data_IF_535317395065
#
_entry.id   IF_535317395065
#
_cell.length_a   1.000
_cell.length_b   1.000
_cell.length_c   1.000
_cell.angle_alpha   90.00
_cell.angle_beta   90.00
_cell.angle_gamma   90.00
#
_symmetry.space_group_name_H-M   'P 1'
#
loop_
_entity.id
_entity.type
_entity.pdbx_description
1 polymer ?
#
# COMPACT_ATOMS: atom_id res chain seq x y z
N UNK A 1 -12.17 -0.95 -11.84
CA UNK A 1 -10.88 -1.48 -12.40
C UNK A 1 -10.64 -2.64 -11.10
N UNK A 2 -10.54 -4.40 -11.74
CA UNK A 2 -10.18 -5.29 -10.73
C UNK A 2 -9.67 -6.34 -11.16
N UNK A 3 -8.67 -6.73 -10.54
CA UNK A 3 -7.42 -6.72 -11.33
C UNK A 3 -7.26 -8.81 -11.15
N UNK A 4 -7.51 -9.76 -12.11
CA UNK A 4 -7.35 -10.88 -12.03
C UNK A 4 -6.81 -11.38 -10.71
N UNK A 5 -7.65 -12.75 -10.15
CA UNK A 5 -7.72 -13.53 -8.94
C UNK A 5 -7.80 -12.31 -7.68
N UNK A 6 -8.52 -11.37 -7.81
CA UNK A 6 -9.07 -10.14 -6.36
C UNK A 6 -10.42 -10.20 -6.91
N UNK A 7 -10.73 -10.03 -5.63
CA UNK A 7 -12.53 -9.16 -5.49
C UNK A 7 -13.15 -10.72 -5.79
N UNK A 8 -12.50 -11.85 -5.56
CA UNK A 8 -13.40 -13.13 -5.67
C UNK A 8 -13.27 -14.37 -4.49
N UNK A 9 -12.12 -15.19 -4.52
CA UNK A 9 -12.06 -16.26 -3.71
C UNK A 9 -10.39 -16.19 -3.89
N UNK A 10 -9.60 -16.95 -2.28
CA UNK A 10 -8.33 -16.39 -2.72
C UNK A 10 -7.51 -17.81 -3.00
N UNK A 11 -8.15 -18.34 -4.08
CA UNK A 11 -7.60 -20.09 -4.47
C UNK A 11 -7.67 -19.19 -6.13
N UNK A 12 -8.70 -17.87 -6.07
CA UNK A 12 -8.05 -18.04 -7.54
C UNK A 12 -6.97 -16.51 -8.19
N UNK A 13 -6.40 -16.57 -6.94
CA UNK A 13 -4.53 -16.22 -6.92
C UNK A 13 -3.38 -17.22 -7.19
N UNK A 14 -4.00 -18.44 -7.57
CA UNK A 14 -2.80 -19.48 -7.17
C UNK A 14 -2.51 -19.49 -9.06
N UNK A 15 -3.24 -19.07 -10.20
CA UNK A 15 -2.59 -19.23 -11.32
C UNK A 15 -2.52 -18.08 -12.11
N UNK A 16 -2.85 -16.84 -10.97
CA UNK A 16 -1.98 -15.62 -11.83
C UNK A 16 -0.92 -14.96 -12.21
N UNK A 17 -0.89 -14.56 -13.33
CA UNK A 17 0.08 -14.07 -13.56
C UNK A 17 0.66 -12.43 -13.36
N UNK A 18 1.65 -11.85 -13.36
CA UNK A 18 1.45 -10.41 -13.25
C UNK A 18 1.75 -9.75 -14.53
N UNK A 19 1.55 -10.47 -16.20
CA UNK A 19 1.24 -9.93 -17.00
C UNK A 19 -0.21 -9.92 -17.10
N UNK A 20 -0.49 -10.68 -16.68
CA UNK A 20 -2.56 -10.21 -16.51
C UNK A 20 -2.96 -8.95 -15.82
N UNK A 21 -2.35 -8.41 -14.58
CA UNK A 21 -2.45 -7.39 -13.78
C UNK A 21 -1.65 -6.33 -15.14
N UNK A 22 -0.88 -6.57 -15.65
CA UNK A 22 -0.15 -5.36 -16.11
C UNK A 22 -1.24 -5.10 -17.54
N UNK A 23 -1.88 -6.29 -17.75
CA UNK A 23 -2.49 -6.10 -19.26
C UNK A 23 -3.93 -5.41 -18.78
N UNK A 24 -4.33 -5.43 -17.65
CA UNK A 24 -5.62 -4.88 -17.44
C UNK A 24 -5.39 -3.32 -17.30
N UNK A 25 -4.03 -3.00 -16.68
CA UNK A 25 -3.61 -1.48 -16.53
C UNK A 25 -3.59 -0.98 -17.58
N UNK A 26 -2.84 -1.78 -18.56
CA UNK A 26 -2.93 -1.41 -20.27
C UNK A 26 -4.31 -0.99 -20.67
N UNK A 27 -5.10 -2.13 -20.60
CA UNK A 27 -6.71 -1.98 -21.45
C UNK A 27 -7.22 -0.87 -20.68
N UNK A 28 -7.46 -0.13 -19.33
CA UNK A 28 -7.84 0.26 -18.76
C UNK A 28 -7.47 1.58 -19.20
N UNK A 29 -6.09 1.92 -19.25
CA UNK A 29 -5.14 3.12 -18.86
C UNK A 29 -5.54 3.71 -20.63
N UNK A 30 -5.73 2.74 -21.64
CA UNK A 30 -5.63 3.12 -22.90
C UNK A 30 -6.99 3.28 -23.35
N UNK A 31 -8.24 2.97 -22.59
CA UNK A 31 -9.55 3.23 -22.77
C UNK A 31 -9.81 4.93 -22.10
N UNK A 32 -9.64 4.85 -21.03
CA UNK A 32 -9.48 6.12 -20.65
C UNK A 32 -8.62 7.26 -21.19
N UNK A 33 -7.33 6.91 -21.68
CA UNK A 33 -6.37 8.02 -22.77
C UNK A 33 -8.00 8.63 -24.16
N UNK A 34 -8.57 7.83 -24.27
CA UNK A 34 -9.69 8.46 -25.31
C UNK A 34 -10.48 9.06 -24.99
N UNK A 35 -10.63 9.34 -23.54
CA UNK A 35 -11.78 10.26 -23.45
C UNK A 35 -11.08 11.14 -22.36
N UNK A 36 -10.18 11.47 -22.16
CA UNK A 36 -9.60 12.58 -21.68
C UNK A 36 -8.45 13.47 -22.18
N UNK A 37 -8.36 14.52 -21.78
CA UNK A 37 -6.49 14.97 -22.58
C UNK A 37 -5.27 14.75 -21.89
N UNK A 38 -5.47 14.36 -20.34
CA UNK A 38 -4.40 14.20 -19.37
C UNK A 38 -5.21 12.77 -18.59
N UNK A 39 -4.07 11.92 -18.59
CA UNK A 39 -4.34 10.68 -17.36
C UNK A 39 -3.21 10.57 -16.62
N UNK A 40 -4.05 10.46 -15.32
CA UNK A 40 -2.50 10.47 -14.09
C UNK A 40 -3.35 8.47 -14.02
N UNK A 41 -2.16 8.27 -13.33
CA UNK A 41 -1.86 6.52 -12.80
C UNK A 41 -1.75 6.61 -11.51
N UNK A 42 -2.70 6.06 -10.48
CA UNK A 42 -2.88 5.97 -9.07
C UNK A 42 -2.80 4.26 -8.61
N UNK A 43 -1.97 4.22 -7.76
CA UNK A 43 -1.98 2.87 -7.03
C UNK A 43 -1.51 2.80 -5.75
N UNK A 44 -1.90 1.60 -5.13
CA UNK A 44 -1.80 1.40 -3.92
C UNK A 44 -1.05 -0.10 -3.63
N UNK A 45 0.02 -0.06 -3.03
CA UNK A 45 1.06 -1.30 -3.13
C UNK A 45 1.57 -1.73 -4.00
N UNK A 46 0.93 -2.99 -3.99
CA UNK A 46 1.35 -3.69 -5.69
C UNK A 46 0.75 -3.03 -7.17
N UNK A 47 -0.34 -2.25 -6.58
CA UNK A 47 -0.85 -1.48 -7.63
C UNK A 47 0.07 -0.38 -7.85
N UNK A 48 0.69 0.65 -7.10
CA UNK A 48 1.84 1.24 -7.54
C UNK A 48 2.86 0.76 -8.29
N UNK A 49 3.55 -0.36 -8.57
CA UNK A 49 4.23 -0.68 -9.08
C UNK A 49 4.02 -1.16 -10.42
N UNK A 50 2.77 -1.61 -10.61
CA UNK A 50 2.20 -1.53 -11.89
C UNK A 50 1.60 -0.31 -12.90
N UNK A 51 1.31 0.81 -12.11
CA UNK A 51 0.97 2.33 -12.64
C UNK A 51 2.48 2.49 -12.86
N UNK A 52 3.56 2.56 -12.52
CA UNK A 52 5.10 3.15 -12.27
C UNK A 52 5.37 2.46 -13.78
N UNK A 53 5.57 1.16 -13.83
CA UNK A 53 6.13 0.21 -14.87
C UNK A 53 5.26 0.52 -16.23
N UNK A 54 3.81 0.69 -16.10
CA UNK A 54 3.29 1.26 -17.49
C UNK A 54 3.86 2.28 -17.50
N UNK A 55 4.05 3.60 -16.60
CA UNK A 55 4.21 5.12 -16.84
C UNK A 55 5.33 5.39 -17.31
N UNK A 56 6.87 4.41 -17.09
CA UNK A 56 7.74 4.17 -17.79
C UNK A 56 8.20 4.34 -19.09
N UNK A 57 6.88 3.53 -19.70
CA UNK A 57 6.75 3.29 -20.86
C UNK A 57 5.86 4.17 -21.72
N UNK A 58 5.45 5.01 -21.13
CA UNK A 58 4.35 5.85 -21.68
C UNK A 58 4.36 7.52 -21.36
N UNK A 59 4.86 8.18 -22.25
CA UNK A 59 5.15 9.32 -22.32
C UNK A 59 3.88 10.64 -22.28
N UNK A 60 2.72 9.76 -22.57
CA UNK A 60 1.28 10.43 -22.42
C UNK A 60 0.74 10.91 -20.84
N UNK A 61 1.39 9.91 -19.81
CA UNK A 61 0.92 9.72 -18.75
C UNK A 61 1.32 11.17 -17.66
N UNK A 62 0.40 11.69 -17.40
CA UNK A 62 0.65 12.88 -16.57
C UNK A 62 1.35 13.43 -15.64
N UNK A 63 1.20 12.11 -14.90
CA UNK A 63 2.03 11.72 -13.13
C UNK A 63 1.36 10.59 -12.68
N UNK A 64 1.81 10.43 -11.94
CA UNK A 64 1.48 9.37 -10.43
C UNK A 64 1.31 10.01 -9.49
N UNK A 65 0.25 8.69 -8.48
CA UNK A 65 -0.32 9.46 -7.27
C UNK A 65 0.21 7.52 -6.50
N UNK A 66 0.95 7.62 -5.95
CA UNK A 66 1.05 6.35 -5.02
C UNK A 66 0.81 6.13 -3.35
N UNK A 67 0.68 4.96 -3.51
CA UNK A 67 -0.03 4.99 -2.47
C UNK A 67 0.50 3.82 -1.38
N UNK A 68 1.70 3.55 -0.71
CA UNK A 68 2.49 2.81 0.14
C UNK A 68 2.73 1.88 -0.98
N UNK A 69 3.81 2.48 -2.12
CA UNK A 69 4.14 2.00 -3.02
C UNK A 69 5.45 0.95 -2.90
N UNK A 70 4.90 -0.45 -3.20
CA UNK A 70 5.83 -2.01 -2.68
C UNK A 70 7.04 -1.97 -3.74
N UNK A 71 7.91 -0.71 -3.70
CA UNK A 71 9.15 -0.98 -4.55
C UNK A 71 9.63 -2.35 -3.90
N UNK A 72 10.04 -2.13 -2.71
CA UNK A 72 10.69 -3.26 -1.41
C UNK A 72 10.02 -3.99 -0.74
N UNK A 73 10.17 -4.59 -0.55
CA UNK A 73 9.46 -5.43 1.07
C UNK A 73 10.36 -5.74 1.75
N UNK A 74 9.91 -5.70 3.42
CA UNK A 74 11.03 -5.54 4.52
C UNK A 74 11.46 -7.48 4.87
N UNK A 75 10.55 -8.08 3.96
CA UNK A 75 10.76 -9.19 3.95
C UNK A 75 12.05 -10.29 3.41
N UNK A 76 13.01 -10.41 4.26
CA UNK A 76 14.34 -10.94 3.52
C UNK A 76 14.00 -12.26 3.49
N UNK A 77 12.66 -12.64 3.17
CA UNK A 77 12.55 -14.28 2.12
C UNK A 77 11.34 -14.11 0.93
N UNK A 78 11.02 -12.83 0.39
CA UNK A 78 10.35 -12.55 -0.34
C UNK A 78 10.57 -13.15 -1.67
N UNK A 79 11.85 -13.07 -1.66
CA UNK A 79 12.59 -13.78 -3.22
C UNK A 79 12.41 -14.73 -3.14
N UNK A 80 12.40 -15.68 -2.31
CA UNK A 80 12.36 -17.36 -2.12
C UNK A 80 10.78 -17.52 -2.94
N UNK A 81 9.76 -16.87 -2.76
CA UNK A 81 8.62 -17.08 -3.03
C UNK A 81 8.16 -17.79 -4.74
N UNK A 82 8.80 -17.18 -5.45
CA UNK A 82 8.61 -17.32 -6.84
C UNK A 82 8.93 -19.21 -7.12
N UNK A 83 9.73 -19.64 -6.42
CA UNK A 83 10.77 -20.91 -6.87
C UNK A 83 9.90 -21.84 -5.82
N UNK A 84 9.33 -21.54 -4.52
CA UNK A 84 8.49 -22.68 -3.81
C UNK A 84 7.17 -22.70 -3.90
N UNK A 85 6.29 -21.97 -4.78
CA UNK A 85 5.18 -21.46 -4.85
C UNK A 85 4.03 -23.06 -5.12
N UNK A 86 4.66 -23.32 -6.60
CA UNK A 86 4.25 -24.81 -7.17
C UNK A 86 4.62 -26.36 -5.96
N UNK A 87 5.72 -26.00 -4.70
CA UNK A 87 6.17 -26.73 -3.96
C UNK A 87 4.75 -26.47 -2.86
N UNK A 88 4.71 -25.46 -2.38
CA UNK A 88 3.81 -25.16 -1.21
C UNK A 88 2.62 -23.76 -1.51
N UNK A 89 1.83 -24.15 -1.97
CA UNK A 89 0.81 -23.28 -2.66
C UNK A 89 -0.01 -21.95 -1.50
N UNK A 90 0.22 -22.30 -0.52
CA UNK A 90 0.04 -21.69 0.52
C UNK A 90 0.96 -21.74 1.72
N UNK A 91 1.47 -20.84 2.26
CA UNK A 91 2.35 -20.42 3.34
C UNK A 91 1.49 -20.81 4.78
N UNK A 92 0.43 -20.12 4.66
CA UNK A 92 -0.37 -20.77 5.90
C UNK A 92 -1.60 -21.14 5.57
N UNK A 93 -1.23 -22.61 5.88
CA UNK A 93 -3.06 -23.75 6.03
C UNK A 93 -3.95 -22.93 5.70
N UNK A 94 -4.65 -23.18 4.01
CA UNK A 94 -6.22 -22.75 4.03
C UNK A 94 -7.29 -23.22 5.34
N UNK A 95 -7.82 -22.86 5.62
CA UNK A 95 -8.86 -23.53 6.84
C UNK A 95 -8.03 -23.67 7.96
N UNK A 96 -7.85 -23.15 8.88
CA UNK A 96 -6.97 -23.56 10.05
C UNK A 96 -8.14 -23.54 11.28
N UNK A 97 -9.52 -23.50 10.45
CA UNK A 97 -10.62 -22.90 11.36
C UNK A 97 -10.45 -21.67 12.69
N UNK A 98 -9.43 -21.16 12.82
CA UNK A 98 -9.71 -19.90 13.67
C UNK A 98 -9.09 -18.55 12.82
N UNK A 99 -8.82 -18.83 11.63
CA UNK A 99 -8.48 -17.53 10.35
C UNK A 99 -9.57 -17.60 9.69
N UNK A 100 -10.32 -16.64 9.62
CA UNK A 100 -11.30 -16.33 8.03
C UNK A 100 -10.77 -16.01 6.91
N UNK A 101 -10.65 -17.27 5.65
CA UNK A 101 -10.04 -16.86 4.34
C UNK A 101 -10.12 -15.52 4.17
N UNK A 102 -11.46 -14.80 3.99
CA UNK A 102 -11.26 -13.34 3.54
C UNK A 102 -12.16 -12.89 4.09
N UNK A 103 -12.31 -11.38 4.17
CA UNK A 103 -13.70 -10.36 4.42
C UNK A 103 -14.71 -10.24 3.45
N UNK A 104 -15.47 -9.44 3.21
CA UNK A 104 -16.13 -9.06 2.07
C UNK A 104 -15.46 -8.42 0.50
N UNK A 105 -13.85 -7.77 1.61
CA UNK A 105 -13.27 -6.77 0.42
C UNK A 105 -12.01 -7.01 0.35
N UNK A 106 -10.92 -8.24 1.01
CA UNK A 106 -9.86 -7.96 1.42
C UNK A 106 -9.53 -9.81 1.44
N UNK A 107 -8.94 -10.39 1.10
CA UNK A 107 -7.87 -11.71 1.86
C UNK A 107 -7.24 -11.71 2.49
N UNK A 108 -7.70 -12.89 3.61
CA UNK A 108 -6.87 -12.68 4.99
C UNK A 108 -6.11 -13.82 4.84
N UNK A 109 -5.86 -14.31 3.71
CA UNK A 109 -5.08 -15.44 3.72
C UNK A 109 -4.74 -15.68 2.29
N UNK A 110 -3.27 -15.65 1.66
CA UNK A 110 -2.88 -15.18 0.21
C UNK A 110 -2.14 -16.63 -0.30
N UNK A 111 -2.24 -16.99 -0.99
CA UNK A 111 -1.33 -17.97 -1.83
C UNK A 111 -0.15 -17.20 -1.97
N UNK A 112 0.67 -18.35 -1.72
CA UNK A 112 2.29 -18.47 -2.47
C UNK A 112 2.01 -17.82 -3.63
N UNK A 113 1.60 -18.04 -4.14
CA UNK A 113 2.07 -17.37 -5.43
C UNK A 113 1.38 -15.77 -5.86
N UNK A 114 0.95 -15.59 -4.57
CA UNK A 114 -0.07 -14.03 -4.99
C UNK A 114 1.61 -13.47 -4.41
N UNK A 115 2.00 -13.81 -3.66
CA UNK A 115 3.24 -13.12 -2.96
C UNK A 115 4.92 -13.14 -4.28
N UNK A 116 4.57 -14.57 -4.73
CA UNK A 116 5.51 -14.32 -6.32
C UNK A 116 5.51 -13.23 -7.02
N UNK A 117 3.91 -12.91 -8.02
CA UNK A 117 3.75 -12.09 -8.62
C UNK A 117 3.72 -10.58 -7.86
N UNK A 118 3.34 -10.42 -6.31
CA UNK A 118 4.05 -9.21 -5.63
C UNK A 118 5.48 -8.94 -6.02
N UNK A 119 6.43 -10.58 -6.03
CA UNK A 119 7.81 -9.97 -5.56
C UNK A 119 8.52 -9.69 -7.26
N UNK A 120 7.89 -10.12 -8.47
CA UNK A 120 8.16 -9.67 -9.46
C UNK A 120 8.16 -8.48 -9.89
N UNK A 121 6.50 -7.79 -9.37
CA UNK A 121 6.22 -6.24 -9.86
C UNK A 121 7.16 -5.72 -9.36
N UNK A 122 7.43 -5.82 -7.62
CA UNK A 122 8.78 -4.94 -7.01
C UNK A 122 9.81 -4.99 -7.56
N UNK A 123 10.63 -6.89 -8.09
CA UNK A 123 11.83 -6.13 -8.84
C UNK A 123 11.59 -5.38 -10.24
N UNK A 124 10.35 -5.26 -10.95
CA UNK A 124 10.39 -4.31 -12.34
C UNK A 124 10.57 -2.86 -11.70
N UNK A 125 9.33 -2.73 -11.09
CA UNK A 125 10.11 -1.44 -9.93
C UNK A 125 10.97 -1.06 -9.97
N UNK A 126 11.80 -1.68 -9.24
CA UNK A 126 13.05 -1.25 -8.86
C UNK A 126 13.92 -1.31 -10.24
N UNK A 127 13.62 -2.45 -10.93
CA UNK A 127 14.73 -2.19 -12.66
C UNK A 127 14.01 -0.61 -13.10
N UNK A 128 13.33 -0.29 -13.58
CA UNK A 128 12.78 0.70 -13.75
C UNK A 128 12.92 2.40 -13.22
N UNK A 129 13.00 2.49 -11.56
CA UNK A 129 14.09 3.23 -11.26
C UNK A 129 15.06 3.28 -11.05
N UNK A 130 15.94 2.43 -11.54
CA UNK A 130 17.54 2.06 -11.60
C UNK A 130 17.63 2.50 -12.99
N UNK A 131 17.12 2.22 -14.05
CA UNK A 131 17.06 2.91 -15.19
C UNK A 131 17.02 4.04 -15.38
N UNK A 132 16.02 4.46 -15.30
CA UNK A 132 16.05 6.45 -15.51
C UNK A 132 15.28 6.97 -14.41
N UNK A 133 15.85 8.50 -13.64
CA UNK A 133 14.87 9.42 -13.47
C UNK A 133 13.70 9.58 -14.01
N UNK A 134 12.54 9.76 -13.54
CA UNK A 134 11.24 10.17 -13.57
C UNK A 134 10.88 11.25 -13.03
N UNK A 135 10.53 12.10 -14.32
CA UNK A 135 10.42 13.73 -14.29
C UNK A 135 9.03 14.15 -14.21
N UNK A 136 8.33 13.48 -14.36
CA UNK A 136 6.88 13.50 -13.94
C UNK A 136 6.18 13.87 -12.60
N UNK A 137 4.94 14.75 -12.31
CA UNK A 137 5.24 14.86 -10.91
C UNK A 137 4.22 13.90 -10.45
N UNK A 138 4.83 13.16 -9.03
CA UNK A 138 4.31 12.24 -8.37
C UNK A 138 4.21 12.63 -6.92
N UNK A 139 2.90 12.15 -6.31
CA UNK A 139 2.87 11.92 -5.19
C UNK A 139 2.37 10.84 -4.50
N UNK A 140 3.63 10.96 -3.48
CA UNK A 140 4.03 10.02 -2.26
C UNK A 140 3.46 9.64 -0.82
N UNK A 141 3.19 8.87 -0.87
CA UNK A 141 2.38 8.55 0.90
C UNK A 141 2.97 7.40 1.21
N UNK A 142 3.93 7.40 2.77
CA UNK A 142 4.40 6.39 3.15
C UNK A 142 4.05 6.72 4.99
N UNK A 143 3.91 5.28 5.29
CA UNK A 143 4.19 5.43 6.85
C UNK A 143 5.03 4.63 7.10
N UNK A 144 5.97 5.52 8.17
CA UNK A 144 7.10 5.02 8.70
C UNK A 144 7.14 3.50 9.27
N UNK A 145 6.53 3.34 9.81
CA UNK A 145 5.90 2.18 10.87
C UNK A 145 5.08 0.77 9.72
N UNK A 146 5.39 1.07 8.23
CA UNK A 146 4.81 0.18 7.18
C UNK A 146 5.47 -1.55 7.61
N UNK A 147 4.83 -2.16 8.31
CA UNK A 147 5.24 -3.34 8.16
C UNK A 147 5.24 -4.20 7.22
N UNK A 148 5.26 -3.91 5.81
CA UNK A 148 5.23 -4.62 4.75
C UNK A 148 5.88 -4.24 3.77
N UNK A 149 6.82 -2.85 3.70
CA UNK A 149 7.73 -2.62 3.05
C UNK A 149 8.77 -1.54 3.96
N UNK A 150 9.82 -1.79 2.82
CA UNK A 150 11.23 -0.77 2.86
C UNK A 150 10.79 0.64 2.59
N UNK A 151 10.41 1.47 3.46
CA UNK A 151 9.82 2.88 3.61
C UNK A 151 11.21 3.32 3.75
N UNK A 152 11.97 3.51 3.90
CA UNK A 152 13.87 4.01 3.33
C UNK A 152 14.21 3.77 2.33
N UNK A 153 13.74 2.88 1.69
CA UNK A 153 14.32 2.71 0.28
C UNK A 153 13.28 3.63 -0.93
N UNK A 154 11.82 3.76 -0.19
CA UNK A 154 10.92 4.47 -1.04
C UNK A 154 11.38 5.96 -0.96
N UNK A 155 11.74 6.62 0.76
CA UNK A 155 12.17 7.81 0.48
C UNK A 155 13.30 7.72 -0.04
N UNK A 156 14.22 6.71 -0.56
CA UNK A 156 15.79 7.22 -1.02
C UNK A 156 15.52 7.30 -2.29
N UNK A 157 14.51 6.44 -2.74
CA UNK A 157 14.29 6.48 -4.51
C UNK A 157 13.36 7.69 -5.13
N UNK A 158 12.02 8.46 -3.78
CA UNK A 158 11.50 9.59 -4.14
C UNK A 158 12.94 11.03 -4.09
N UNK A 159 13.88 10.82 -3.28
CA UNK A 159 14.60 12.08 -3.25
C UNK A 159 15.60 11.94 -4.36
N UNK A 160 16.38 10.59 -5.03
CA UNK A 160 17.14 10.01 -6.16
C UNK A 160 16.62 10.38 -7.29
N UNK A 161 15.52 9.46 -7.78
CA UNK A 161 14.32 9.14 -8.83
C UNK A 161 13.39 10.08 -9.59
N UNK A 162 12.81 10.82 -8.43
CA UNK A 162 11.45 11.36 -8.76
C UNK A 162 12.41 12.97 -9.00
N UNK A 163 12.42 13.86 -10.17
CA UNK A 163 12.91 14.71 -10.12
C UNK A 163 12.26 16.05 -10.52
N UNK A 164 10.76 15.27 -11.01
CA UNK A 164 10.20 16.70 -10.85
C UNK A 164 9.77 17.81 -9.33
N UNK A 165 9.91 19.06 -9.75
CA UNK A 165 10.30 19.82 -8.55
C UNK A 165 8.66 19.96 -7.52
N UNK A 166 7.67 19.82 -8.46
CA UNK A 166 6.28 19.98 -8.05
C UNK A 166 5.90 18.32 -7.15
N UNK A 167 6.57 17.53 -7.38
CA UNK A 167 6.38 16.09 -6.48
C UNK A 167 6.71 16.14 -5.00
N UNK A 168 5.34 15.31 -4.81
CA UNK A 168 5.85 15.82 -2.88
C UNK A 168 5.52 14.05 -2.45
N UNK A 169 6.37 13.99 -1.31
CA UNK A 169 6.51 12.49 -0.90
C UNK A 169 5.06 12.96 0.83
N UNK A 170 4.30 12.24 1.33
CA UNK A 170 4.30 12.61 2.44
C UNK A 170 4.85 11.71 3.54
N UNK A 171 5.14 11.57 4.60
CA UNK A 171 5.86 11.03 5.44
C UNK A 171 5.43 10.57 6.45
N UNK A 172 4.45 9.78 7.35
CA UNK A 172 3.70 9.18 8.85
C UNK A 172 4.42 8.76 9.31
N UNK A 173 4.90 9.70 10.58
CA UNK A 173 5.72 9.17 11.06
C UNK A 173 7.33 10.02 11.67
N UNK A 174 8.08 9.59 12.68
CA UNK A 174 9.25 10.32 12.39
C UNK A 174 10.23 10.54 11.62
N UNK A 175 10.70 11.62 10.62
CA UNK A 175 10.72 11.62 9.66
C UNK A 175 13.14 11.06 9.96
N UNK A 176 13.93 10.59 9.23
CA UNK A 176 14.58 10.18 9.36
C UNK A 176 15.68 11.12 9.60
N UNK A 177 16.79 11.86 9.91
CA UNK A 177 17.75 12.83 9.79
C UNK A 177 17.94 13.32 8.63
N UNK A 178 19.06 12.14 7.83
CA UNK A 178 19.20 11.99 6.42
C UNK A 178 18.00 13.08 5.41
N UNK A 179 16.72 12.95 5.64
CA UNK A 179 15.94 13.34 4.78
C UNK A 179 15.04 14.78 5.00
N UNK A 180 15.78 15.27 6.75
CA UNK A 180 15.03 16.39 7.32
C UNK A 180 15.16 17.91 6.37
N UNK A 181 16.18 17.78 5.25
CA UNK A 181 16.64 19.25 4.65
C UNK A 181 16.21 18.45 3.08
N UNK A 182 15.02 17.81 2.99
CA UNK A 182 14.22 17.32 1.80
C UNK A 182 12.98 17.79 1.41
N UNK A 183 13.25 19.05 0.53
CA UNK A 183 11.85 20.26 0.53
C UNK A 183 10.51 19.55 -0.01
N UNK A 184 10.48 18.79 -0.58
CA UNK A 184 9.76 18.03 -1.08
C UNK A 184 8.92 16.68 -0.46
N UNK A 185 9.50 16.83 0.76
CA UNK A 185 8.61 15.54 2.05
C UNK A 185 8.37 16.31 2.79
N UNK A 186 6.49 16.29 2.79
CA UNK A 186 5.65 16.74 3.85
C UNK A 186 5.53 15.49 5.19
N UNK A 187 6.06 16.30 6.64
CA UNK A 187 5.59 14.78 7.64
C UNK A 187 4.62 15.40 8.12
N UNK A 188 3.94 13.67 8.90
CA UNK A 188 2.77 14.42 10.21
C UNK A 188 2.92 13.15 10.88
N UNK A 189 3.13 13.34 12.37
CA UNK A 189 3.13 12.53 13.27
C UNK A 189 1.85 10.86 12.86
N UNK A 190 2.32 10.03 13.27
CA UNK A 190 1.69 8.95 13.26
C UNK A 190 1.36 8.16 14.11
N UNK A 191 1.32 8.59 16.24
CA UNK A 191 0.59 8.79 16.85
C UNK A 191 0.24 9.72 17.14
N UNK A 192 -1.49 9.34 17.30
CA UNK A 192 -2.95 10.32 17.25
C UNK A 192 -3.30 10.22 18.56
N UNK A 193 -3.31 9.86 19.57
CA UNK A 193 -3.78 9.35 21.09
C UNK A 193 -5.62 10.12 21.11
N UNK A 194 -5.88 11.07 20.28
CA UNK A 194 -7.28 11.38 20.25
C UNK A 194 -7.80 10.08 19.14
N UNK A 195 -7.23 9.83 18.43
CA UNK A 195 -7.90 8.46 17.14
C UNK A 195 -7.59 7.12 18.12
N UNK A 196 -6.92 7.50 19.27
CA UNK A 196 -6.54 5.81 19.67
C UNK A 196 -5.45 5.50 19.30
N UNK A 197 -4.50 6.10 18.18
CA UNK A 197 -3.57 5.14 16.79
C UNK A 197 -2.25 5.57 17.78
N UNK A 198 -1.86 4.28 18.03
CA UNK A 198 -0.33 3.91 18.22
C UNK A 198 0.64 4.57 17.41
N UNK A 199 0.13 4.27 16.06
CA UNK A 199 1.03 4.00 14.76
C UNK A 199 0.20 3.83 13.39
N UNK A 200 0.62 4.39 12.28
CA UNK A 200 0.13 3.98 11.04
C UNK A 200 0.24 3.14 10.47
N UNK A 201 -0.72 2.25 9.29
CA UNK A 201 -0.23 1.06 8.85
C UNK A 201 -0.38 1.27 7.84
N UNK A 202 0.05 -0.35 6.87
CA UNK A 202 -0.05 0.01 4.73
C UNK A 202 -1.64 0.20 4.61
N UNK A 203 -2.42 0.17 5.61
CA UNK A 203 -3.98 0.37 4.58
C UNK A 203 -4.10 2.10 5.49
N UNK A 204 -3.31 2.50 6.51
CA UNK A 204 -4.13 3.71 6.99
C UNK A 204 -4.04 4.52 6.32
N UNK A 205 -3.70 4.68 4.84
CA UNK A 205 -3.51 6.03 4.00
C UNK A 205 -4.84 6.47 3.05
N UNK A 206 -5.28 5.05 3.03
CA UNK A 206 -6.37 5.54 2.21
C UNK A 206 -7.64 5.74 2.39
N UNK A 207 -8.59 5.77 3.26
CA UNK A 207 -9.53 5.94 3.75
C UNK A 207 -9.88 7.07 4.90
N UNK A 208 -10.53 8.14 4.81
CA UNK A 208 -10.98 9.58 5.92
C UNK A 208 -11.73 8.43 6.63
N UNK A 209 -11.65 9.22 7.94
CA UNK A 209 -12.17 8.47 9.45
C UNK A 209 -13.00 8.48 9.20
N UNK A 210 -14.10 9.23 8.60
CA UNK A 210 -15.71 9.07 8.52
C UNK A 210 -16.03 7.92 7.52
N UNK A 211 -14.90 7.11 6.76
CA UNK A 211 -15.53 6.04 5.89
C UNK A 211 -16.51 5.39 6.55
N UNK A 212 -17.53 4.54 6.06
CA UNK A 212 -18.38 4.02 6.75
C UNK A 212 -17.71 2.30 6.81
N UNK A 213 -17.23 1.69 6.05
CA UNK A 213 -16.04 0.59 6.27
C UNK A 213 -15.10 0.86 6.88
N UNK A 214 -14.37 1.52 6.58
CA UNK A 214 -12.92 1.42 7.40
C UNK A 214 -12.64 2.46 8.80
N UNK A 215 -13.43 3.73 8.93
CA UNK A 215 -13.32 4.79 9.62
C UNK A 215 -13.39 4.76 11.04
N UNK A 216 -13.47 5.38 11.81
CA UNK A 216 -13.64 5.43 13.54
C UNK A 216 -14.49 4.73 13.91
N UNK A 217 -15.36 5.00 13.03
CA UNK A 217 -17.18 3.62 13.50
C UNK A 217 -16.83 2.85 12.41
N UNK A 218 -16.39 2.55 11.49
CA UNK A 218 -16.29 1.76 10.56
C UNK A 218 -16.72 0.13 11.08
N UNK A 219 -17.40 -1.10 10.15
CA UNK A 219 -18.13 -1.80 10.09
C UNK A 219 -16.89 -3.21 9.57
N UNK A 220 -16.04 -2.81 9.24
CA UNK A 220 -14.94 -3.41 8.62
C UNK A 220 -13.56 -3.69 9.04
N UNK A 221 -13.72 -3.89 10.54
CA UNK A 221 -12.38 -4.03 11.65
C UNK A 221 -11.80 -5.06 11.53
N UNK A 222 -10.51 -4.65 11.35
CA UNK A 222 -9.23 -5.80 11.24
C UNK A 222 -8.58 -6.11 12.42
N UNK A 223 -8.79 -7.29 13.37
CA UNK A 223 -8.44 -7.53 15.26
C UNK A 223 -7.54 -8.55 14.57
N UNK A 224 -7.34 -9.46 13.66
CA UNK A 224 -6.09 -10.27 13.24
C UNK A 224 -5.14 -9.11 12.94
N UNK A 225 -4.04 -8.57 13.99
CA UNK A 225 -3.42 -7.79 13.93
C UNK A 225 -1.61 -8.10 14.14
N UNK A 226 -1.89 -9.93 14.34
CA UNK A 226 -0.31 -10.06 15.01
C UNK A 226 -0.06 -9.86 16.36
N UNK A 227 -1.41 -9.60 17.01
CA UNK A 227 -1.28 -9.73 18.54
C UNK A 227 -1.87 -11.03 18.88
N UNK A 228 -1.85 -11.27 20.58
CA UNK A 228 -2.34 -12.69 21.12
C UNK A 228 -3.78 -13.00 20.94
N UNK A 229 -3.72 -14.18 21.00
CA UNK A 229 -5.27 -14.89 21.01
C UNK A 229 -6.24 -14.32 21.98
N UNK A 230 -6.12 -14.00 23.25
CA UNK A 230 -6.72 -13.06 23.51
C UNK A 230 -7.08 -11.86 23.76
N UNK A 231 -6.34 -10.98 23.12
CA UNK A 231 -6.52 -9.51 22.99
C UNK A 231 -7.07 -9.57 21.65
N UNK A 232 -6.90 -10.97 20.25
CA UNK A 232 -7.68 -10.67 19.55
C UNK A 232 -9.30 -10.90 19.49
N UNK A 233 -9.65 -11.76 20.81
CA UNK A 233 -10.77 -12.27 20.86
C UNK A 233 -11.36 -11.29 21.88
N UNK A 234 -10.85 -10.39 22.54
CA UNK A 234 -11.33 -8.82 23.04
C UNK A 234 -12.04 -8.15 21.86
N UNK A 235 -10.92 -8.08 20.83
CA UNK A 235 -11.33 -6.51 19.48
C UNK A 235 -11.99 -7.65 19.04
N UNK A 236 -12.21 -8.70 18.84
CA UNK A 236 -13.77 -9.54 17.52
C UNK A 236 -14.96 -9.47 18.52
N UNK A 237 -15.16 -9.21 20.19
CA UNK A 237 -15.98 -8.88 21.19
C UNK A 237 -16.73 -7.74 20.87
N UNK A 238 -15.82 -6.60 20.31
CA UNK A 238 -16.22 -5.12 20.06
C UNK A 238 -15.56 -4.37 21.31
N UNK A 239 -15.17 -4.55 21.99
CA UNK A 239 -13.75 -3.86 22.92
C UNK A 239 -13.58 -3.10 22.69
N UNK A 240 -12.80 -1.38 23.45
CA UNK A 240 -11.98 -0.76 23.03
C UNK A 240 -10.73 -1.00 22.48
N UNK A 241 -10.94 -0.64 21.39
CA UNK A 241 -9.19 -1.14 20.67
C UNK A 241 -8.22 0.43 19.94
N UNK A 242 -7.32 0.21 20.61
CA UNK A 242 -5.73 0.93 19.39
C UNK A 242 -5.75 0.47 18.17
N UNK A 243 -5.55 1.43 17.79
CA UNK A 243 -4.82 0.81 15.90
C UNK A 243 -3.66 1.19 15.39
N UNK A 244 -2.99 0.22 14.92
CA UNK A 244 -1.53 -0.08 14.40
C UNK A 244 -1.20 -0.28 13.24
N UNK A 245 0.19 -0.33 13.28
CA UNK A 245 0.56 -1.57 11.80
C UNK A 245 0.56 -2.74 12.49
N UNK A 246 0.79 -3.91 11.88
CA UNK A 246 0.78 -5.23 11.79
C UNK A 246 2.03 -5.63 12.87
N UNK A 247 1.39 -6.66 14.14
CA UNK A 247 2.63 -7.18 15.38
C UNK A 247 2.93 -6.21 16.01
N UNK A 248 2.60 -5.19 15.75
CA UNK A 248 2.93 -4.14 17.00
C UNK A 248 1.79 -4.44 18.68
N UNK A 249 2.26 -4.55 19.25
CA UNK A 249 1.51 -4.80 20.58
C UNK A 249 1.90 -3.21 21.67
N UNK A 250 1.36 -3.00 22.87
CA UNK A 250 2.09 -2.41 23.85
C UNK A 250 0.83 -3.13 24.54
N UNK A 251 2.01 -2.70 26.47
CA UNK A 251 0.96 -3.14 27.37
C UNK A 251 -0.36 -2.37 27.42
N UNK A 252 -1.03 -3.15 28.51
CA UNK A 252 -2.56 -2.66 28.48
C UNK A 252 -3.79 -1.88 27.31
N UNK A 253 -2.63 -1.97 26.17
CA UNK A 253 -3.78 -2.21 24.57
C UNK A 253 -3.81 -3.17 23.99
N UNK A 254 -5.42 -3.05 23.64
CA UNK A 254 -6.11 -4.27 22.06
C UNK A 254 -5.81 -3.67 21.54
N UNK A 255 -4.80 -4.46 20.22
CA UNK A 255 -4.71 -3.51 18.47
C UNK A 255 -6.31 -3.75 17.67
N UNK A 256 -6.32 -2.95 17.12
CA UNK A 256 -6.59 -3.16 15.42
C UNK A 256 -5.98 -2.70 14.33
N UNK A 257 -5.82 -3.66 13.15
CA UNK A 257 -5.18 -2.47 12.14
C UNK A 257 -5.73 -1.53 11.61
N UNK A 258 -4.67 -0.38 11.42
CA UNK A 258 -5.38 0.89 10.80
C UNK A 258 -5.87 1.01 9.57
N UNK A 259 -6.82 1.23 9.40
CA UNK A 259 -7.64 1.45 8.36
C UNK A 259 -8.09 2.80 7.52
N UNK A 260 -8.04 4.13 8.29
CA UNK A 260 -7.90 5.23 7.93
C UNK A 260 -7.24 6.03 8.56
N UNK A 261 -7.25 7.41 7.81
CA UNK A 261 -5.97 8.90 7.62
C UNK A 261 -7.14 9.18 8.58
N UNK A 262 -6.82 10.07 9.35
CA UNK A 262 -7.34 11.77 10.13
C UNK A 262 -7.25 12.59 9.40
N UNK A 263 -5.68 12.45 8.49
CA UNK A 263 -5.24 13.25 7.64
C UNK A 263 -5.57 13.15 6.34
N UNK A 264 -6.53 12.62 6.05
CA UNK A 264 -6.95 12.48 4.62
C UNK A 264 -7.38 13.67 3.38
N UNK A 265 -8.25 14.54 3.83
CA UNK A 265 -8.23 16.08 3.70
C UNK A 265 -7.03 16.89 3.18
N UNK A 266 -6.35 16.55 4.39
CA UNK A 266 -5.23 17.52 3.98
C UNK A 266 -4.32 16.45 3.26
N UNK A 267 -4.16 15.45 3.02
CA UNK A 267 -3.70 14.49 2.14
C UNK A 267 -3.96 14.62 1.03
N UNK A 268 -5.34 15.10 0.64
CA UNK A 268 -5.67 15.22 -0.44
C UNK A 268 -5.59 16.50 -1.23
N UNK A 269 -5.42 17.66 -0.37
CA UNK A 269 -4.87 18.65 -0.78
C UNK A 269 -3.30 19.13 -1.57
N UNK A 270 -2.54 18.30 -0.47
CA UNK A 270 -1.17 17.80 -0.50
C UNK A 270 -0.98 16.98 -2.30
N UNK A 271 -2.00 16.04 -2.49
CA UNK A 271 -2.19 15.55 -3.28
C UNK A 271 -2.22 16.04 -4.90
N UNK A 272 -3.42 16.93 -4.70
CA UNK A 272 -4.46 17.97 -5.78
C UNK A 272 -3.32 19.00 -6.24
N UNK A 273 -2.32 19.45 -5.12
CA UNK A 273 -1.28 20.16 -5.46
C UNK A 273 0.37 19.53 -6.30
N UNK A 274 -0.07 18.66 -6.45
CA UNK A 274 1.00 17.76 -6.98
C UNK A 274 0.53 17.68 -8.66
N UNK A 275 -0.82 17.53 -8.73
CA UNK A 275 -1.55 16.99 -9.62
C UNK A 275 -1.81 18.37 -10.73
N UNK A 276 -2.07 19.78 -10.02
CA UNK A 276 -2.36 21.06 -10.64
C UNK A 276 -1.37 21.75 -11.35
N UNK A 277 0.04 21.17 -10.54
CA UNK A 277 1.38 21.71 -11.38
C UNK A 277 1.94 21.19 -12.46
N UNK A 278 0.87 20.72 -13.31
CA UNK A 278 1.03 20.16 -14.47
C UNK A 278 0.00 20.82 -15.30
N UNK A 279 -0.76 21.71 -15.43
CA UNK A 279 -0.96 22.87 -15.69
C UNK A 279 -0.69 23.75 -16.52
#
# INVERSE_FOLDING_TARGET
>A
MLLPGHGTRPEDMLEVRLEQWQQVVREQTQQLSREVPKVYLGGFSTGANLVLDYAYDHEEIAGLVLFSPAFRSNSGYAWLTPWIGWARPWLAAPNDGLRPMQTPVRYMNMPTNGFAQFYRSSALAQDRLHQRRYDKPVFIAIAEHDSVLDTDYVLDNFSQRFSNPASRLIWYGDLPARAANTPRVEVRKDYLPEYRISRFSHMGLLFSADNPLYGVSGSQRICWNGQSTPDTAKCMAGETVWYSDWGYTEPGKIHARLTFNPYFEWQTQVMLGVLNATQ
#
